data_IF_052350990365
#
_entry.id   IF_052350990365
#
_cell.length_a   1.000
_cell.length_b   1.000
_cell.length_c   1.000
_cell.angle_alpha   90.00
_cell.angle_beta   90.00
_cell.angle_gamma   90.00
#
_symmetry.space_group_name_H-M   'P 1'
#
loop_
_entity.id
_entity.type
_entity.pdbx_description
1 polymer ?
#
# COMPACT_ATOMS: atom_id res chain seq x y z
N UNK A 1 0.48 11.32 3.75
CA UNK A 1 0.50 10.48 1.68
C UNK A 1 1.59 9.44 1.85
N UNK A 2 1.62 8.64 1.10
CA UNK A 2 2.25 7.71 0.30
C UNK A 2 3.17 7.37 -1.08
N UNK A 3 3.86 6.84 -1.03
CA UNK A 3 4.74 6.48 -2.28
C UNK A 3 4.28 4.85 -2.25
N UNK A 4 4.32 4.00 -2.89
CA UNK A 4 4.03 2.42 -2.89
C UNK A 4 4.50 1.61 -3.86
N UNK A 5 5.17 0.66 -3.63
CA UNK A 5 5.83 0.47 -4.43
C UNK A 5 5.41 -1.56 -4.70
N UNK A 6 5.04 -2.02 -5.85
CA UNK A 6 4.74 -3.48 -5.90
C UNK A 6 5.27 -4.25 -6.95
N UNK A 7 5.98 -5.33 -6.68
CA UNK A 7 6.83 -5.97 -7.61
C UNK A 7 7.11 -7.63 -7.18
N UNK A 8 7.39 -8.41 -7.93
CA UNK A 8 7.77 -9.80 -7.95
C UNK A 8 8.69 -10.44 -8.02
N UNK A 9 9.89 -11.03 -7.48
CA UNK A 9 10.84 -11.71 -7.35
C UNK A 9 10.42 -13.62 -7.21
N UNK A 10 10.51 -14.50 -8.36
CA UNK A 10 10.49 -15.39 -8.76
C UNK A 10 8.37 -15.69 -8.28
N UNK A 11 8.73 -15.84 -7.36
CA UNK A 11 7.04 -16.57 -7.12
C UNK A 11 6.57 -15.70 -5.61
N UNK A 12 7.29 -14.93 -5.12
CA UNK A 12 7.30 -14.09 -4.37
C UNK A 12 6.90 -12.51 -4.73
N UNK A 13 5.50 -12.14 -3.94
CA UNK A 13 4.99 -10.67 -3.87
C UNK A 13 5.88 -10.00 -2.94
N UNK A 14 6.43 -8.74 -2.72
CA UNK A 14 6.59 -7.46 -2.40
C UNK A 14 6.12 -6.21 -2.53
N UNK A 15 5.67 -5.84 -1.31
CA UNK A 15 5.40 -4.57 -1.20
C UNK A 15 5.70 -3.57 -0.35
N UNK A 16 6.58 -2.50 -1.04
CA UNK A 16 7.10 -1.24 -0.42
C UNK A 16 6.02 -0.46 -0.01
N UNK A 17 5.95 0.12 1.38
CA UNK A 17 5.58 1.13 1.17
C UNK A 17 6.58 2.47 2.18
N UNK A 18 6.52 3.80 1.86
CA UNK A 18 6.70 5.30 2.05
C UNK A 18 5.87 5.76 2.48
N UNK A 19 5.62 6.10 3.98
CA UNK A 19 4.41 7.21 4.22
C UNK A 19 5.13 8.26 4.96
N UNK A 20 3.97 9.25 4.91
CA UNK A 20 4.06 10.23 6.11
C UNK A 20 2.93 10.78 5.98
N UNK A 21 2.58 10.20 7.57
CA UNK A 21 1.27 10.09 8.64
C UNK A 21 1.01 11.31 9.36
N UNK A 22 -0.16 11.88 9.69
CA UNK A 22 -0.53 12.90 10.58
C UNK A 22 0.20 13.19 11.65
N UNK A 23 1.21 14.40 11.81
CA UNK A 23 1.76 14.48 13.05
C UNK A 23 1.64 14.83 14.63
N UNK A 24 1.88 15.24 15.45
CA UNK A 24 1.08 15.62 16.90
C UNK A 24 1.12 14.89 17.67
N UNK A 25 1.05 14.94 19.09
CA UNK A 25 0.76 14.18 20.79
C UNK A 25 -0.70 14.73 21.32
N UNK A 26 -1.16 15.72 20.70
CA UNK A 26 -2.60 15.94 21.12
C UNK A 26 -3.83 15.14 21.06
N UNK A 27 -4.68 14.79 22.09
CA UNK A 27 -5.80 13.57 21.96
C UNK A 27 -6.55 13.98 20.37
N UNK A 28 -6.56 12.25 19.98
CA UNK A 28 -7.14 12.26 18.73
C UNK A 28 -6.44 12.42 17.24
N UNK A 29 -4.82 13.15 17.65
CA UNK A 29 -3.70 12.46 16.64
C UNK A 29 -3.92 11.35 16.43
N UNK A 30 -3.80 10.47 17.24
CA UNK A 30 -3.69 8.54 17.02
C UNK A 30 -4.62 8.18 16.09
N UNK A 31 -6.07 8.78 16.23
CA UNK A 31 -7.21 8.47 15.31
C UNK A 31 -6.48 9.04 14.25
N UNK A 32 -6.01 10.40 13.78
CA UNK A 32 -6.09 10.77 12.65
C UNK A 32 -4.64 9.82 12.05
N UNK A 33 -3.56 9.30 12.58
CA UNK A 33 -2.70 8.63 12.09
C UNK A 33 -3.11 7.97 11.19
N UNK A 34 -4.24 7.18 12.53
CA UNK A 34 -4.91 5.45 11.64
C UNK A 34 -5.87 5.99 10.72
N UNK A 35 -5.98 6.98 10.49
CA UNK A 35 -7.41 7.12 9.02
C UNK A 35 -6.20 7.29 8.17
N UNK A 36 -5.21 7.95 8.17
CA UNK A 36 -4.10 7.93 6.85
C UNK A 36 -3.77 6.53 6.51
N UNK A 37 -3.50 5.58 7.80
CA UNK A 37 -3.45 4.42 6.78
C UNK A 37 -4.51 3.83 6.83
N UNK A 38 -5.34 3.63 7.46
CA UNK A 38 -6.71 3.35 6.18
C UNK A 38 -6.59 3.87 5.10
N UNK A 39 -7.08 4.97 4.68
CA UNK A 39 -6.65 5.41 3.08
C UNK A 39 -5.36 4.97 2.38
N UNK A 40 -4.21 5.19 2.72
CA UNK A 40 -3.41 3.98 1.81
C UNK A 40 -3.76 2.99 1.90
N UNK A 41 -4.13 1.87 2.44
CA UNK A 41 -4.75 0.57 2.38
C UNK A 41 -5.93 0.29 1.35
N UNK A 42 -6.77 1.64 1.74
CA UNK A 42 -7.79 1.29 0.93
C UNK A 42 -7.71 1.93 -0.69
N UNK A 43 -7.16 3.23 -1.01
CA UNK A 43 -6.91 3.64 -1.92
C UNK A 43 -5.69 3.57 -3.01
N UNK A 44 -4.61 2.56 -2.23
CA UNK A 44 -3.61 2.15 -3.30
C UNK A 44 -3.77 1.31 -4.17
N UNK A 45 -3.90 1.72 -5.91
CA UNK A 45 -3.96 0.25 -6.40
C UNK A 45 -2.73 0.28 -7.22
N UNK A 46 -2.55 -1.19 -7.29
CA UNK A 46 -1.28 -1.28 -8.66
C UNK A 46 -1.79 -1.57 -9.97
N UNK A 47 -1.44 -1.27 -10.87
CA UNK A 47 -2.07 -1.40 -12.45
C UNK A 47 -1.25 -2.56 -13.10
N UNK A 48 -2.11 -3.11 -13.83
CA UNK A 48 -1.27 -4.51 -14.39
C UNK A 48 -0.96 -4.09 -15.59
N UNK A 49 0.47 -3.55 -15.19
CA UNK A 49 1.04 -3.41 -16.64
C UNK A 49 1.77 -4.67 -17.34
N UNK A 50 2.24 -6.11 -16.63
CA UNK A 50 2.54 -6.83 -17.31
C UNK A 50 1.43 -8.10 -17.03
N UNK A 51 0.51 -8.51 -18.43
CA UNK A 51 -0.25 -9.53 -18.70
C UNK A 51 0.71 -10.55 -18.56
N UNK A 52 1.46 -11.15 -18.04
CA UNK A 52 2.13 -12.24 -18.02
C UNK A 52 0.75 -13.51 -18.26
N UNK A 53 0.16 -13.62 -19.50
CA UNK A 53 -0.97 -15.09 -18.85
C UNK A 53 -0.64 -15.73 -18.14
N UNK A 54 -0.71 -16.24 -16.54
CA UNK A 54 -1.02 -16.77 -15.39
C UNK A 54 -0.72 -16.95 -14.48
N UNK A 55 -0.23 -15.16 -14.07
CA UNK A 55 0.70 -14.95 -13.04
C UNK A 55 -0.50 -13.78 -12.43
N UNK A 56 -1.24 -14.10 -11.47
CA UNK A 56 -1.65 -13.78 -10.74
C UNK A 56 -0.70 -12.29 -9.76
N UNK A 57 -0.92 -11.25 -10.46
CA UNK A 57 -0.29 -10.21 -9.53
C UNK A 57 -1.36 -9.25 -8.14
N UNK A 58 -1.17 -8.65 -7.11
CA UNK A 58 -1.72 -8.49 -6.49
C UNK A 58 -1.77 -7.01 -6.50
N UNK A 59 -3.11 -6.42 -7.21
CA UNK A 59 -4.00 -5.47 -7.63
C UNK A 59 -4.02 -3.90 -6.33
N UNK A 60 -4.12 -4.58 -5.02
CA UNK A 60 -3.60 -3.73 -3.71
C UNK A 60 -2.71 -4.29 -2.87
N UNK A 61 -2.57 -3.11 -1.93
CA UNK A 61 -1.70 -3.98 -0.73
C UNK A 61 -2.23 -5.02 -0.18
N UNK A 62 -3.41 -5.06 -0.11
CA UNK A 62 -4.02 -6.04 1.07
C UNK A 62 -3.92 -7.51 0.07
N UNK A 63 -3.16 -7.64 -1.11
CA UNK A 63 -3.41 -8.65 -1.65
C UNK A 63 -1.94 -9.38 -1.90
N UNK A 64 -1.15 -8.63 -1.75
CA UNK A 64 0.55 -8.99 -1.21
C UNK A 64 0.90 -10.07 0.27
#
# INVERSE_FOLDING_TARGET
GCISLSMSLHQTSFCFICSHLASGEKEGDEIRRNVDVLEILKNTQFPKVCKSPGRRLPERILEH
#
